data_IF_688303154134
#
_entry.id   IF_688303154134
#
_cell.length_a   1.000
_cell.length_b   1.000
_cell.length_c   1.000
_cell.angle_alpha   90.00
_cell.angle_beta   90.00
_cell.angle_gamma   90.00
#
_symmetry.space_group_name_H-M   'P 1'
#
loop_
_entity.id
_entity.type
_entity.pdbx_description
1 polymer ?
#
# COMPACT_ATOMS: atom_id res chain seq x y z
N UNK A 1 4.98 -30.40 3.45
CA UNK A 1 4.03 -30.45 4.04
C UNK A 1 3.45 -31.16 5.27
N UNK A 2 4.19 -32.33 5.68
CA UNK A 2 4.16 -32.45 7.39
C UNK A 2 4.18 -31.63 8.61
N UNK A 3 5.15 -30.58 8.17
CA UNK A 3 5.80 -29.83 9.03
C UNK A 3 4.97 -28.22 9.33
N UNK A 4 4.33 -28.15 8.33
CA UNK A 4 3.24 -26.58 8.38
C UNK A 4 1.90 -27.60 9.39
N UNK A 5 0.87 -28.54 8.91
CA UNK A 5 0.06 -29.54 9.22
C UNK A 5 0.58 -29.54 10.83
N UNK A 6 1.77 -29.89 11.37
CA UNK A 6 2.29 -30.17 12.71
C UNK A 6 2.27 -28.53 13.37
N UNK A 7 2.69 -27.50 13.43
CA UNK A 7 2.39 -26.26 13.71
C UNK A 7 1.02 -26.22 13.47
N UNK A 8 0.25 -25.95 12.90
CA UNK A 8 -1.26 -26.02 12.48
C UNK A 8 -1.60 -26.59 14.22
N UNK A 9 -2.09 -28.19 14.12
CA UNK A 9 -2.35 -28.80 15.16
C UNK A 9 -1.83 -28.35 16.34
N UNK A 10 -0.41 -27.64 16.75
CA UNK A 10 0.17 -27.35 18.00
C UNK A 10 -0.65 -26.06 18.32
N UNK A 11 -0.69 -25.66 17.30
CA UNK A 11 -1.77 -24.04 17.32
C UNK A 11 -2.94 -24.17 18.12
N UNK A 12 -3.84 -25.10 17.46
CA UNK A 12 -5.07 -25.74 17.86
C UNK A 12 -5.35 -26.28 19.18
N UNK A 13 -4.18 -27.05 19.40
CA UNK A 13 -4.55 -27.70 20.86
C UNK A 13 -4.27 -26.79 21.96
N UNK A 14 -3.39 -25.46 21.80
CA UNK A 14 -3.00 -24.05 22.80
C UNK A 14 -4.46 -23.18 22.90
N UNK A 15 -5.41 -23.27 21.38
CA UNK A 15 -6.50 -22.13 21.48
C UNK A 15 -7.04 -21.88 22.53
N UNK A 16 -8.04 -21.44 23.07
CA UNK A 16 -8.97 -21.28 24.08
C UNK A 16 -10.45 -20.06 23.49
N UNK A 17 -11.33 -20.43 24.00
CA UNK A 17 -12.72 -19.52 23.57
C UNK A 17 -12.42 -20.03 22.27
N UNK A 18 -12.36 -18.35 21.46
CA UNK A 18 -12.88 -18.50 19.96
C UNK A 18 -11.38 -18.23 19.03
N UNK A 19 -10.61 -18.22 19.68
CA UNK A 19 -8.92 -18.36 19.10
C UNK A 19 -8.70 -19.43 18.09
N UNK A 20 -9.20 -20.46 17.99
CA UNK A 20 -9.17 -21.27 17.28
C UNK A 20 -10.11 -21.35 15.58
N UNK A 21 -11.19 -20.86 15.85
CA UNK A 21 -12.56 -20.12 15.05
C UNK A 21 -11.35 -18.82 14.24
N UNK A 22 -10.79 -17.70 14.72
CA UNK A 22 -10.23 -17.03 13.85
C UNK A 22 -8.75 -17.53 13.44
N UNK A 23 -7.81 -18.04 13.90
CA UNK A 23 -6.75 -19.33 13.39
C UNK A 23 -7.07 -19.83 12.17
N UNK A 24 -8.20 -20.57 12.19
CA UNK A 24 -8.59 -21.06 11.32
C UNK A 24 -8.87 -20.58 9.38
N UNK A 25 -9.54 -19.16 10.01
CA UNK A 25 -9.84 -18.51 9.02
C UNK A 25 -9.21 -17.70 8.49
N UNK A 26 -8.16 -17.15 9.12
CA UNK A 26 -6.74 -16.76 9.13
C UNK A 26 -5.88 -17.75 8.24
N UNK A 27 -5.87 -18.94 8.23
CA UNK A 27 -5.29 -19.97 7.34
C UNK A 27 -5.82 -20.47 5.92
N UNK A 28 -6.90 -20.21 6.52
CA UNK A 28 -8.14 -20.15 5.02
C UNK A 28 -7.96 -19.19 4.12
N UNK A 29 -7.29 -18.23 4.68
CA UNK A 29 -7.36 -16.51 3.93
C UNK A 29 -8.49 -15.78 4.07
N UNK A 30 -9.97 -16.29 4.73
CA UNK A 30 -10.95 -15.63 4.65
C UNK A 30 -11.30 -15.05 5.89
N UNK A 31 -11.06 -14.26 6.66
CA UNK A 31 -11.03 -13.62 7.87
C UNK A 31 -12.46 -13.40 8.20
N UNK A 32 -13.14 -12.86 7.76
CA UNK A 32 -14.64 -11.94 7.11
C UNK A 32 -14.85 -11.93 8.62
N UNK A 33 -14.30 -10.44 8.93
CA UNK A 33 -14.72 -10.04 10.70
C UNK A 33 -15.10 -8.43 9.51
N UNK A 34 -15.58 -7.88 8.25
CA UNK A 34 -15.95 -6.63 7.83
C UNK A 34 -14.96 -5.78 7.87
N UNK A 35 -13.63 -5.51 8.41
CA UNK A 35 -12.68 -4.93 8.38
C UNK A 35 -11.69 -4.92 7.46
N UNK A 36 -10.81 -4.16 6.83
CA UNK A 36 -9.86 -4.23 6.34
C UNK A 36 -9.12 -3.41 6.22
N UNK A 37 -8.27 -3.41 5.53
CA UNK A 37 -6.41 -2.42 5.39
C UNK A 37 -6.96 -1.01 5.96
N UNK A 38 -7.86 -0.38 4.81
CA UNK A 38 -8.17 1.32 5.23
C UNK A 38 -9.37 0.87 6.73
N UNK A 39 -9.97 0.52 7.23
CA UNK A 39 -10.30 0.50 8.54
C UNK A 39 -9.26 0.49 9.22
N UNK A 40 -7.91 -0.21 9.38
CA UNK A 40 -7.09 -0.90 10.18
C UNK A 40 -6.44 0.68 10.56
N UNK A 41 -5.88 1.55 9.21
CA UNK A 41 -5.20 2.09 9.72
C UNK A 41 -5.70 3.40 10.07
N UNK A 42 -7.32 3.43 10.21
CA UNK A 42 -8.03 5.12 10.95
C UNK A 42 -7.88 4.41 12.19
N UNK A 43 -7.79 3.17 12.19
CA UNK A 43 -8.15 2.89 14.07
C UNK A 43 -6.79 2.67 14.49
N UNK A 44 -5.67 2.47 13.78
CA UNK A 44 -3.83 2.56 14.45
C UNK A 44 -4.03 4.04 14.20
N UNK A 45 -4.06 5.02 13.32
CA UNK A 45 -4.12 6.61 13.63
C UNK A 45 -4.79 7.30 15.22
N UNK A 46 -6.26 6.54 14.97
CA UNK A 46 -6.97 6.89 15.74
C UNK A 46 -6.33 6.66 17.18
N UNK A 47 -5.97 5.10 17.38
CA UNK A 47 -5.17 5.18 18.87
C UNK A 47 -3.93 5.67 18.92
N UNK A 48 -3.18 5.52 18.48
CA UNK A 48 -2.18 6.49 18.19
C UNK A 48 -2.01 7.96 18.79
N UNK A 49 -3.54 8.70 18.05
CA UNK A 49 -3.72 9.96 18.54
C UNK A 49 -4.20 9.88 20.18
N UNK A 50 -5.55 8.88 20.35
CA UNK A 50 -6.19 9.31 21.19
C UNK A 50 -4.80 8.62 22.68
N UNK A 51 -4.35 7.72 22.65
CA UNK A 51 -3.44 7.60 23.52
C UNK A 51 -2.06 7.49 22.97
N UNK A 52 -1.07 8.71 22.95
CA UNK A 52 0.46 8.73 22.68
C UNK A 52 1.06 7.61 23.05
N UNK A 53 1.67 7.18 22.09
CA UNK A 53 2.91 6.40 21.88
C UNK A 53 4.23 7.34 23.06
N UNK A 54 5.07 6.41 23.25
CA UNK A 54 5.95 6.94 23.99
C UNK A 54 5.92 7.44 25.24
N UNK A 55 5.04 7.32 26.03
CA UNK A 55 4.73 7.55 27.51
C UNK A 55 5.15 6.80 28.62
N UNK A 56 6.15 7.30 30.10
CA UNK A 56 6.32 6.51 31.03
C UNK A 56 5.10 6.00 31.08
N UNK A 57 5.67 4.48 32.15
CA UNK A 57 4.23 3.66 32.60
C UNK A 57 4.23 4.14 33.89
N UNK A 58 2.81 4.06 34.09
CA UNK A 58 1.56 4.35 34.12
C UNK A 58 1.24 5.32 33.29
N UNK A 59 0.54 5.60 31.87
CA UNK A 59 0.77 6.65 30.85
C UNK A 59 0.08 7.59 31.59
N UNK A 60 0.38 8.85 31.53
CA UNK A 60 -0.37 10.06 31.77
C UNK A 60 -1.75 10.56 31.26
N UNK A 61 -1.85 10.01 29.81
CA UNK A 61 -2.74 10.47 28.67
C UNK A 61 -2.90 9.19 28.16
N UNK A 62 -4.90 8.73 28.46
CA UNK A 62 -5.33 7.52 28.32
C UNK A 62 -6.21 8.14 27.37
N UNK A 63 -6.41 9.18 27.10
CA UNK A 63 -7.48 9.63 26.05
C UNK A 63 -7.38 10.93 25.79
N UNK A 64 -6.69 11.25 25.39
CA UNK A 64 -6.05 12.67 24.67
C UNK A 64 -7.66 13.70 24.06
N UNK A 65 -8.61 13.02 23.87
CA UNK A 65 -9.89 13.32 23.34
C UNK A 65 -10.83 13.37 24.41
N UNK A 66 -10.83 13.32 25.63
CA UNK A 66 -11.91 13.40 26.76
C UNK A 66 -12.35 14.98 26.81
N UNK A 67 -11.44 15.75 26.48
CA UNK A 67 -12.09 17.35 27.11
C UNK A 67 -11.77 18.15 25.74
N UNK A 68 -12.09 17.40 24.73
CA UNK A 68 -12.15 18.26 23.40
C UNK A 68 -13.36 18.08 22.94
N UNK A 69 -14.38 19.11 21.89
CA UNK A 69 -15.51 18.80 21.47
C UNK A 69 -15.30 17.77 20.44
N UNK A 70 -16.67 17.05 20.59
CA UNK A 70 -17.07 15.94 19.21
C UNK A 70 -16.77 16.30 18.09
N UNK A 71 -16.89 17.45 17.44
CA UNK A 71 -16.94 17.87 16.28
C UNK A 71 -15.59 17.94 15.56
N UNK A 72 -14.76 18.39 16.60
CA UNK A 72 -13.16 19.28 16.60
C UNK A 72 -12.89 17.78 16.59
N UNK A 73 -13.08 16.81 17.64
CA UNK A 73 -12.43 15.56 17.89
C UNK A 73 -12.49 14.76 16.62
N UNK A 74 -14.13 14.99 16.13
CA UNK A 74 -13.20 14.15 15.06
C UNK A 74 -12.67 14.89 13.47
N UNK A 75 -12.70 16.38 13.38
CA UNK A 75 -11.56 16.91 12.37
C UNK A 75 -10.20 16.36 12.77
N UNK A 76 -9.90 16.59 14.05
CA UNK A 76 -8.39 16.05 14.17
C UNK A 76 -8.32 14.76 13.94
N UNK A 77 -8.91 13.92 14.13
CA UNK A 77 -9.02 11.65 13.87
C UNK A 77 -8.80 12.57 12.12
N UNK A 78 -9.55 12.40 11.66
CA UNK A 78 -9.60 12.59 10.09
C UNK A 78 -8.50 13.25 10.07
N UNK A 79 -7.89 14.41 10.47
CA UNK A 79 -6.57 14.56 9.77
C UNK A 79 -5.72 13.46 10.45
N UNK A 80 -5.45 12.64 11.50
CA UNK A 80 -4.47 12.09 11.68
C UNK A 80 -4.83 10.78 10.94
N UNK A 81 -6.04 9.88 10.38
CA UNK A 81 -5.80 9.46 9.66
C UNK A 81 -5.94 9.72 8.20
N UNK A 82 -5.87 10.85 7.97
CA UNK A 82 -5.08 10.84 6.49
C UNK A 82 -3.55 10.52 6.77
N UNK A 83 -2.94 11.80 7.43
CA UNK A 83 -1.58 11.60 7.49
C UNK A 83 -0.88 9.84 7.27
N UNK A 84 -1.64 8.90 8.48
CA UNK A 84 -1.43 7.28 7.92
C UNK A 84 -1.89 6.72 7.02
N UNK A 85 -2.89 7.05 6.56
CA UNK A 85 -2.99 6.16 5.05
C UNK A 85 -2.16 6.90 3.73
N UNK A 86 -1.97 8.07 3.51
CA UNK A 86 -0.92 9.18 2.87
C UNK A 86 0.67 8.03 2.86
N UNK A 87 0.95 8.27 4.15
CA UNK A 87 2.44 7.94 4.63
C UNK A 87 2.29 6.09 3.89
N UNK A 88 1.08 5.63 4.54
CA UNK A 88 1.35 3.64 4.05
C UNK A 88 1.07 3.65 3.02
N UNK A 89 0.62 4.87 2.08
CA UNK A 89 0.28 4.27 0.34
C UNK A 89 1.14 4.79 -0.66
N UNK A 90 2.41 5.73 0.16
CA UNK A 90 3.76 5.96 0.15
C UNK A 90 4.65 5.01 0.07
N UNK A 91 4.73 4.72 1.29
CA UNK A 91 5.40 3.27 2.08
C UNK A 91 4.53 2.32 2.61
N UNK A 92 4.04 1.26 2.07
CA UNK A 92 3.20 0.33 2.37
C UNK A 92 3.97 -0.81 2.66
N UNK A 93 4.76 -0.33 4.14
CA UNK A 93 5.48 -1.52 5.20
C UNK A 93 4.81 -1.05 6.82
N UNK A 94 4.35 -1.60 6.91
CA UNK A 94 3.70 -1.78 8.91
C UNK A 94 5.07 -1.55 9.72
N UNK A 95 6.06 -2.76 9.18
CA UNK A 95 7.61 -2.32 10.33
C UNK A 95 7.79 -1.22 10.06
N UNK A 96 8.18 -0.65 9.68
CA UNK A 96 8.67 0.79 9.11
C UNK A 96 7.95 1.90 9.92
N UNK A 97 6.64 1.56 9.47
CA UNK A 97 5.27 2.68 9.34
C UNK A 97 5.39 3.00 10.78
N UNK A 98 4.55 1.50 11.54
CA UNK A 98 4.22 1.74 13.21
C UNK A 98 5.88 1.61 13.91
N UNK A 99 7.10 1.32 13.44
CA UNK A 99 8.14 1.78 14.64
C UNK A 99 8.63 3.48 14.72
N UNK A 100 8.11 4.24 13.23
CA UNK A 100 8.43 5.44 12.97
C UNK A 100 7.24 6.51 14.03
N UNK A 101 6.24 5.72 13.64
CA UNK A 101 5.36 6.07 14.56
C UNK A 101 5.20 5.98 16.39
N UNK A 102 5.49 4.73 16.53
CA UNK A 102 6.11 4.77 18.09
C UNK A 102 7.38 6.07 18.58
N UNK A 103 8.14 6.02 17.74
CA UNK A 103 9.69 7.05 18.34
C UNK A 103 9.23 8.51 17.86
N UNK A 104 8.37 8.86 16.85
CA UNK A 104 8.18 9.96 16.90
C UNK A 104 6.96 10.97 16.79
N UNK A 105 5.83 10.00 16.45
CA UNK A 105 4.66 10.12 16.71
C UNK A 105 3.98 9.99 15.14
N UNK A 106 2.20 10.37 15.23
CA UNK A 106 1.77 10.34 14.18
C UNK A 106 2.40 11.74 13.05
N UNK A 107 2.13 13.08 13.61
CA UNK A 107 2.77 14.06 13.19
C UNK A 107 3.61 14.20 12.35
N UNK A 108 5.05 13.33 12.33
CA UNK A 108 6.30 13.36 12.06
C UNK A 108 6.44 12.13 10.93
N UNK A 109 5.25 11.61 10.41
CA UNK A 109 5.54 10.58 9.74
C UNK A 109 5.96 10.63 8.41
N UNK A 110 4.73 11.60 7.98
CA UNK A 110 6.18 12.23 6.31
C UNK A 110 7.11 12.78 6.51
N UNK A 111 7.93 13.07 7.29
CA UNK A 111 9.39 13.75 7.39
C UNK A 111 10.31 12.91 7.14
N UNK A 112 9.62 11.62 8.14
CA UNK A 112 10.85 10.10 8.06
C UNK A 112 10.18 8.73 7.43
N UNK A 113 9.10 8.69 6.64
CA UNK A 113 8.16 7.86 5.58
C UNK A 113 8.03 8.65 4.97
N UNK A 114 8.68 8.34 3.48
CA UNK A 114 8.83 8.95 2.08
C UNK A 114 8.62 7.72 1.15
N UNK A 115 8.11 8.11 0.05
CA UNK A 115 8.74 6.84 -0.86
C UNK A 115 9.70 7.01 -1.37
N UNK A 116 10.34 5.65 -1.31
CA UNK A 116 11.10 5.40 -1.56
C UNK A 116 11.66 3.89 -2.55
N UNK A 117 12.47 4.36 -3.44
CA UNK A 117 12.83 3.28 -4.47
C UNK A 117 12.88 1.88 -4.28
N UNK A 118 12.38 0.69 -4.57
CA UNK A 118 12.95 -0.34 -4.07
C UNK A 118 11.60 -0.82 -2.98
N UNK A 119 11.16 -0.08 -2.15
CA UNK A 119 9.84 -0.79 -1.83
C UNK A 119 8.25 0.01 -2.69
N UNK A 120 7.40 -1.15 -3.03
CA UNK A 120 6.76 -0.56 -3.78
C UNK A 120 5.12 0.24 -3.01
N UNK A 121 5.23 1.22 -3.92
CA UNK A 121 3.66 2.20 -3.07
C UNK A 121 2.02 1.65 -4.14
N UNK A 122 1.41 1.87 -3.01
CA UNK A 122 -0.12 1.86 -3.11
C UNK A 122 -0.51 2.54 -4.71
N UNK A 123 -0.68 1.78 -5.69
CA UNK A 123 -0.95 2.28 -7.28
C UNK A 123 -2.24 3.27 -6.85
N UNK A 124 -2.19 4.04 -7.90
CA UNK A 124 -3.67 4.70 -8.30
C UNK A 124 -4.52 3.86 -8.75
N UNK A 125 -6.28 4.02 -8.63
CA UNK A 125 -7.18 3.30 -9.18
C UNK A 125 -7.97 3.80 -10.02
N UNK A 126 -8.90 3.48 -11.05
CA UNK A 126 -9.50 3.85 -11.66
C UNK A 126 -10.74 3.68 -11.04
N UNK A 127 -11.67 4.99 -11.07
CA UNK A 127 -13.51 4.45 -11.08
C UNK A 127 -13.90 4.37 -12.28
N UNK A 128 -14.89 3.32 -12.53
CA UNK A 128 -15.96 2.83 -13.77
C UNK A 128 -16.54 4.15 -13.86
N UNK A 129 -16.61 4.37 -15.09
CA UNK A 129 -17.37 5.60 -15.67
C UNK A 129 -18.39 5.13 -17.07
N UNK A 130 -19.59 5.40 -16.66
CA UNK A 130 -20.62 4.70 -17.57
C UNK A 130 -20.36 5.60 -19.39
N UNK A 131 -19.89 6.60 -19.18
CA UNK A 131 -20.10 7.73 -20.28
C UNK A 131 -19.48 9.32 -20.19
N UNK A 132 -18.65 9.59 -21.30
CA UNK A 132 -17.95 10.52 -21.57
C UNK A 132 -18.71 12.21 -20.47
N UNK A 133 -20.20 12.04 -20.39
CA UNK A 133 -21.04 12.84 -19.93
C UNK A 133 -20.60 12.73 -18.33
N UNK A 134 -20.24 11.82 -17.74
CA UNK A 134 -19.91 11.39 -16.56
C UNK A 134 -18.77 11.61 -16.22
N UNK A 135 -17.43 11.53 -17.32
CA UNK A 135 -16.24 12.14 -16.75
C UNK A 135 -16.37 13.85 -16.76
N UNK A 136 -17.20 14.63 -17.82
CA UNK A 136 -17.05 15.96 -17.58
C UNK A 136 -18.06 16.20 -16.48
N UNK A 137 -18.80 16.10 -15.95
CA UNK A 137 -19.14 16.08 -14.92
C UNK A 137 -18.47 16.05 -13.89
N UNK A 138 -17.46 14.62 -13.76
CA UNK A 138 -16.56 14.81 -12.39
C UNK A 138 -15.50 15.81 -12.31
N UNK A 139 -14.57 16.39 -13.63
CA UNK A 139 -13.42 17.07 -13.64
C UNK A 139 -14.12 18.40 -13.76
N UNK A 140 -15.16 18.35 -14.10
CA UNK A 140 -16.21 20.15 -14.31
C UNK A 140 -14.81 20.87 -15.11
N UNK A 141 -14.08 21.69 -14.87
CA UNK A 141 -13.37 22.92 -15.08
C UNK A 141 -11.80 22.37 -14.92
N UNK A 142 -11.53 20.95 -14.28
CA UNK A 142 -10.49 20.40 -14.56
C UNK A 142 -9.64 20.21 -15.79
N UNK A 143 -8.98 20.79 -16.08
CA UNK A 143 -8.26 20.03 -17.41
C UNK A 143 -7.43 18.56 -16.93
N UNK A 144 -7.83 17.85 -17.97
CA UNK A 144 -7.90 16.27 -17.87
C UNK A 144 -7.36 15.87 -19.18
N UNK A 145 -6.54 14.95 -19.15
CA UNK A 145 -5.92 13.69 -20.25
C UNK A 145 -6.93 12.33 -20.89
N UNK A 146 -6.87 11.97 -21.55
CA UNK A 146 -7.21 10.32 -22.27
C UNK A 146 -5.98 9.95 -22.47
N UNK A 147 -5.71 8.57 -21.98
CA UNK A 147 -4.83 7.68 -22.44
C UNK A 147 -5.57 6.38 -22.45
N UNK A 148 -4.54 5.54 -23.64
CA UNK A 148 -4.95 3.85 -23.80
C UNK A 148 -5.11 3.09 -22.67
N UNK A 149 -6.19 2.81 -22.04
CA UNK A 149 -5.82 1.68 -21.38
C UNK A 149 -6.05 0.48 -21.83
N UNK A 150 -4.52 0.22 -21.84
CA UNK A 150 -3.53 -1.21 -22.27
C UNK A 150 -4.34 -2.08 -21.50
N UNK A 151 -4.10 -3.61 -21.67
CA UNK A 151 -4.36 -4.92 -21.49
C UNK A 151 -3.49 -5.86 -21.23
N UNK A 152 -2.92 -5.46 -20.16
CA UNK A 152 -1.82 -6.27 -19.99
C UNK A 152 -1.83 -6.25 -18.79
N UNK A 153 -0.22 -6.24 -18.08
CA UNK A 153 -0.16 -6.31 -16.33
C UNK A 153 0.94 -5.32 -16.27
N UNK A 154 0.52 -4.48 -14.67
CA UNK A 154 0.66 -3.49 -14.52
C UNK A 154 1.89 -3.93 -13.65
N UNK A 155 3.22 -2.64 -14.08
CA UNK A 155 4.61 -2.90 -13.44
C UNK A 155 5.02 -1.20 -12.75
N UNK A 156 5.22 -1.87 -12.00
CA UNK A 156 5.84 -1.01 -11.29
C UNK A 156 7.02 -0.71 -11.32
N UNK A 157 7.97 -0.19 -12.29
CA UNK A 157 9.46 -0.26 -12.04
C UNK A 157 10.22 1.11 -11.04
N UNK A 158 10.91 0.19 -10.34
CA UNK A 158 11.94 0.86 -9.28
C UNK A 158 13.46 0.85 -9.81
N UNK A 159 13.97 2.35 -10.04
CA UNK A 159 15.53 1.96 -10.21
C UNK A 159 15.80 2.51 -9.17
N UNK A 160 17.10 2.04 -8.28
CA UNK A 160 17.91 2.40 -7.80
C UNK A 160 19.21 2.89 -7.49
N UNK A 161 19.45 3.68 -6.74
CA UNK A 161 20.68 4.74 -7.21
C UNK A 161 22.17 3.99 -7.70
N UNK A 162 21.51 2.83 -7.20
CA UNK A 162 22.57 1.43 -7.48
C UNK A 162 22.75 0.70 -8.62
N UNK A 163 21.89 1.43 -9.55
CA UNK A 163 21.40 0.74 -10.85
C UNK A 163 20.49 -0.84 -10.86
N UNK A 164 20.38 -0.96 -9.62
CA UNK A 164 19.52 -1.88 -9.29
C UNK A 164 17.60 -1.62 -9.66
N UNK A 165 17.42 -2.65 -10.36
CA UNK A 165 15.98 -2.17 -10.79
C UNK A 165 15.10 -3.65 -10.03
N UNK A 166 14.08 -3.27 -9.84
CA UNK A 166 13.00 -3.98 -8.93
C UNK A 166 11.67 -3.70 -9.69
N UNK A 167 10.41 -4.42 -10.04
CA UNK A 167 9.11 -4.48 -10.74
C UNK A 167 8.48 -5.03 -9.66
N UNK A 168 7.43 -4.08 -9.55
CA UNK A 168 6.42 -4.97 -8.30
C UNK A 168 4.75 -4.96 -8.86
N UNK A 169 4.27 -5.79 -8.98
CA UNK A 169 2.73 -5.99 -9.23
C UNK A 169 1.54 -4.61 -8.67
N UNK A 170 0.54 -4.61 -9.25
CA UNK A 170 -0.58 -3.77 -9.01
C UNK A 170 -0.81 -4.30 -7.06
N UNK A 171 -0.66 -5.64 -6.70
CA UNK A 171 -0.87 -6.01 -4.95
C UNK A 171 0.73 -5.71 -4.74
N UNK A 172 1.87 -5.20 -5.15
CA UNK A 172 2.67 -4.85 -4.05
C UNK A 172 3.59 -6.39 -4.65
N UNK A 173 3.51 -7.31 -5.24
CA UNK A 173 4.44 -8.80 -5.19
C UNK A 173 5.34 -8.42 -6.09
N UNK A 174 6.49 -8.66 -5.47
CA UNK A 174 7.82 -8.88 -6.64
C UNK A 174 7.96 -9.67 -7.29
N UNK A 175 7.67 -8.95 -8.79
CA UNK A 175 7.98 -9.33 -10.05
C UNK A 175 8.87 -9.53 -10.85
N UNK A 176 10.42 -9.05 -10.13
CA UNK A 176 11.42 -8.85 -10.89
C UNK A 176 12.03 -9.83 -11.83
N UNK A 177 11.73 -11.20 -10.67
CA UNK A 177 12.71 -12.46 -11.91
C UNK A 177 11.66 -12.79 -13.11
N UNK A 178 10.10 -12.44 -13.17
CA UNK A 178 9.41 -12.33 -14.12
C UNK A 178 10.09 -11.67 -15.25
N UNK A 179 10.66 -10.66 -15.45
CA UNK A 179 10.82 -9.61 -16.36
C UNK A 179 12.50 -9.14 -16.24
N UNK A 180 13.25 -10.36 -16.34
CA UNK A 180 14.84 -10.15 -16.84
C UNK A 180 15.18 -8.97 -17.97
N UNK A 181 13.74 -9.38 -19.31
CA UNK A 181 13.93 -8.43 -20.27
C UNK A 181 13.91 -6.88 -20.48
N UNK A 182 12.67 -6.55 -19.63
CA UNK A 182 12.40 -5.56 -18.79
C UNK A 182 13.89 -4.50 -18.19
N UNK A 183 14.52 -5.29 -17.52
CA UNK A 183 15.45 -4.98 -16.25
C UNK A 183 16.77 -4.92 -17.13
N UNK A 184 16.97 -5.48 -18.41
CA UNK A 184 17.89 -5.55 -19.04
C UNK A 184 17.75 -4.29 -20.33
N UNK A 185 16.50 -3.34 -20.44
CA UNK A 185 16.21 -2.54 -21.15
C UNK A 185 16.22 -0.92 -20.46
N UNK A 186 16.00 -1.15 -19.39
CA UNK A 186 15.61 -0.05 -18.19
C UNK A 186 16.83 1.41 -18.49
N UNK A 187 18.31 0.63 -18.20
CA UNK A 187 19.10 1.96 -18.62
C UNK A 187 19.10 1.88 -19.92
N UNK A 188 18.97 1.83 -20.90
CA UNK A 188 18.89 2.39 -22.53
C UNK A 188 17.47 2.96 -22.49
N UNK A 189 16.79 3.35 -21.69
CA UNK A 189 14.80 3.81 -21.96
C UNK A 189 15.39 5.06 -21.03
N UNK A 190 16.23 5.42 -20.45
CA UNK A 190 16.56 6.29 -19.58
C UNK A 190 17.29 7.57 -19.75
N UNK A 191 17.12 8.73 -19.55
CA UNK A 191 18.54 9.60 -19.53
C UNK A 191 20.10 9.54 -18.82
N UNK A 192 20.73 9.80 -19.19
CA UNK A 192 21.71 9.32 -18.28
C UNK A 192 22.17 10.10 -16.70
N UNK A 193 21.64 11.40 -16.70
CA UNK A 193 21.11 12.36 -15.50
C UNK A 193 20.06 11.20 -14.49
N UNK A 194 19.22 10.16 -15.08
CA UNK A 194 18.79 9.66 -14.28
C UNK A 194 19.00 8.29 -13.38
N UNK A 195 19.26 8.89 -11.91
CA UNK A 195 19.91 8.19 -10.77
C UNK A 195 19.28 6.73 -10.39
N UNK A 196 17.86 7.61 -9.91
CA UNK A 196 17.04 6.62 -9.33
C UNK A 196 15.24 7.05 -9.82
N UNK A 197 14.85 6.33 -9.76
CA UNK A 197 12.94 6.55 -10.24
C UNK A 197 11.98 5.41 -9.71
N UNK A 198 10.66 6.04 -9.87
CA UNK A 198 9.47 4.89 -9.95
C UNK A 198 8.80 5.32 -11.10
N UNK A 199 8.27 4.38 -12.17
CA UNK A 199 8.01 4.58 -13.13
C UNK A 199 6.82 3.56 -13.38
N UNK A 200 5.38 4.45 -13.35
CA UNK A 200 4.40 3.23 -13.21
C UNK A 200 3.97 3.37 -15.14
N UNK A 201 3.78 1.72 -15.22
CA UNK A 201 3.40 0.94 -16.42
C UNK A 201 2.63 0.05 -16.29
N UNK A 202 2.43 -0.30 -17.89
CA UNK A 202 1.85 -1.40 -18.37
C UNK A 202 2.28 -2.43 -19.42
N UNK A 203 3.12 -3.52 -18.35
CA UNK A 203 3.76 -4.82 -19.37
C UNK A 203 2.81 -5.10 -20.38
N UNK A 204 2.80 -5.11 -21.70
CA UNK A 204 1.79 -6.02 -22.59
C UNK A 204 2.38 -6.65 -23.59
N UNK A 205 2.15 -7.62 -24.00
CA UNK A 205 2.52 -8.81 -24.98
C UNK A 205 2.87 -8.38 -26.17
N UNK A 206 3.76 -8.53 -26.88
CA UNK A 206 4.27 -8.23 -28.37
C UNK A 206 5.01 -8.75 -28.95
N UNK A 207 3.89 -9.05 -30.12
CA UNK A 207 4.30 -9.52 -31.72
C UNK A 207 5.88 -8.85 -32.48
N UNK A 208 6.47 -9.25 -31.60
CA UNK A 208 7.90 -8.88 -32.89
C UNK A 208 8.00 -9.00 -34.02
N UNK A 209 7.42 -9.96 -34.62
CA UNK A 209 7.12 -9.92 -36.40
C UNK A 209 5.90 -9.16 -36.64
N UNK A 210 5.37 -9.17 -36.24
CA UNK A 210 4.29 -8.25 -36.80
C UNK A 210 3.94 -7.05 -36.49
N UNK A 211 4.76 -6.47 -35.30
CA UNK A 211 4.51 -5.47 -34.04
C UNK A 211 2.90 -4.76 -34.18
N UNK A 212 2.65 -5.61 -33.56
CA UNK A 212 1.28 -5.44 -32.71
C UNK A 212 0.95 -6.02 -31.34
N UNK A 213 0.22 -5.42 -30.82
CA UNK A 213 0.17 -5.38 -29.55
C UNK A 213 -0.50 -7.51 -29.41
N UNK A 214 -0.61 -8.41 -28.55
CA UNK A 214 -1.05 -9.50 -28.57
C UNK A 214 -2.05 -9.21 -27.37
N UNK A 215 -3.11 -10.08 -27.37
CA UNK A 215 -4.48 -10.34 -25.84
C UNK A 215 -3.60 -10.50 -24.94
N UNK A 216 -4.15 -10.09 -23.61
CA UNK A 216 -3.43 -10.86 -22.37
C UNK A 216 -3.27 -12.30 -22.08
N UNK A 217 -4.27 -13.52 -22.97
CA UNK A 217 -4.43 -14.62 -23.01
C UNK A 217 -3.19 -15.65 -23.16
#
# INVERSE_FOLDING_TARGET
MSQKVSLVKSLLVACKHCEARYLMRSLGGKLRIGLAEQSVLVAIANAAYLTPPGQDFPPAIINAGEKIPAETLKSKMDEKALIVKTTYSELPNYDIVIKTMLEHGVDKLPDHCRLTPGIPLKPMLAHPTKGVSEVFNRFDKSEFTCEYKYDGERAQIHLLEGGEVRIYSRNQENNTSKYPDIISRVPAMLKDEVTSCVIDSEAVAWDTDKKQILPFQ
#
